data_IF_724109326968
#
_entry.id   IF_724109326968
#
_cell.length_a   1.000
_cell.length_b   1.000
_cell.length_c   1.000
_cell.angle_alpha   90.00
_cell.angle_beta   90.00
_cell.angle_gamma   90.00
#
_symmetry.space_group_name_H-M   'P 1'
#
loop_
_entity.id
_entity.type
_entity.pdbx_description
1 polymer ?
#
# COMPACT_ATOMS: atom_id res chain seq x y z
N UNK A 1 6.66 -18.63 17.49
CA UNK A 1 6.99 -19.11 15.68
C UNK A 1 6.51 -17.23 15.39
N UNK A 2 7.28 -17.05 14.33
CA UNK A 2 7.16 -15.84 13.45
C UNK A 2 6.46 -15.55 12.88
N UNK A 3 5.88 -14.78 12.57
CA UNK A 3 4.55 -14.51 11.24
C UNK A 3 5.50 -13.54 10.65
N UNK A 4 4.92 -14.06 9.31
CA UNK A 4 5.39 -13.69 8.21
C UNK A 4 4.31 -13.04 7.09
N UNK A 5 4.95 -11.69 6.12
CA UNK A 5 3.74 -11.17 5.06
C UNK A 5 4.77 -11.06 4.22
N UNK A 6 3.98 -10.50 3.03
CA UNK A 6 5.14 -9.95 2.23
C UNK A 6 4.04 -8.79 1.62
N UNK A 7 5.42 -7.81 1.05
CA UNK A 7 4.61 -6.31 0.73
C UNK A 7 5.51 -6.42 -0.80
N UNK A 8 5.23 -5.78 -1.35
CA UNK A 8 5.94 -5.06 -2.66
C UNK A 8 5.57 -3.85 -3.05
N UNK A 9 6.83 -2.45 -3.05
CA UNK A 9 6.34 -1.24 -3.38
C UNK A 9 6.43 -0.55 -4.87
N UNK A 10 5.14 -0.08 -5.05
CA UNK A 10 5.30 0.16 -6.12
C UNK A 10 4.96 1.64 -6.59
N UNK A 11 5.01 1.96 -7.93
CA UNK A 11 4.61 3.53 -8.09
C UNK A 11 2.89 3.42 -9.24
N UNK A 12 2.22 4.47 -8.80
CA UNK A 12 1.11 4.31 -10.00
C UNK A 12 1.22 5.33 -11.18
N UNK A 13 1.03 4.93 -12.11
CA UNK A 13 0.98 5.74 -13.13
C UNK A 13 -0.71 5.86 -14.30
N UNK A 14 -1.12 7.06 -14.54
CA UNK A 14 -2.23 7.55 -15.34
C UNK A 14 -1.97 8.26 -16.48
N UNK A 15 -2.88 7.65 -17.59
CA UNK A 15 -3.23 8.68 -18.49
C UNK A 15 -3.03 10.57 -18.65
N UNK A 16 -3.40 11.04 -17.68
CA UNK A 16 -3.23 12.12 -17.59
C UNK A 16 -2.42 12.66 -15.57
N UNK A 17 -2.58 13.79 -15.31
CA UNK A 17 -1.67 14.45 -14.27
C UNK A 17 -2.59 14.29 -12.75
N UNK A 18 -4.14 13.90 -12.88
CA UNK A 18 -5.07 14.53 -11.85
C UNK A 18 -5.45 13.54 -11.22
N UNK A 19 -5.18 11.74 -11.02
CA UNK A 19 -5.39 11.05 -9.98
C UNK A 19 -4.00 10.95 -9.24
N UNK A 20 -4.40 11.09 -8.11
CA UNK A 20 -3.65 10.58 -6.98
C UNK A 20 -4.28 9.66 -5.62
N UNK A 21 -3.46 9.53 -4.86
CA UNK A 21 -3.44 8.72 -3.83
C UNK A 21 -2.71 7.39 -4.24
N UNK A 22 -2.93 6.63 -2.79
CA UNK A 22 -2.19 5.64 -2.60
C UNK A 22 -3.34 4.07 -2.46
N UNK A 23 -2.86 3.61 -3.11
CA UNK A 23 -3.92 1.96 -3.38
C UNK A 23 -3.29 0.54 -2.85
N UNK A 24 -4.12 0.06 -2.13
CA UNK A 24 -3.48 -1.86 -2.23
C UNK A 24 -4.29 -2.69 -2.98
N UNK A 25 -3.18 -3.99 -3.89
CA UNK A 25 -3.50 -4.73 -4.46
C UNK A 25 -3.51 -5.79 -3.49
N UNK A 26 -4.14 -6.58 -3.41
CA UNK A 26 -4.50 -8.08 -3.30
C UNK A 26 -5.34 -9.04 -4.13
N UNK A 27 -4.90 -10.07 -3.74
CA UNK A 27 -5.46 -11.45 -4.12
C UNK A 27 -7.07 -11.51 -4.27
N UNK A 28 -7.30 -11.31 -3.12
CA UNK A 28 -8.70 -11.76 -2.58
C UNK A 28 -9.00 -10.66 -1.57
N UNK A 29 -10.60 -11.05 -1.35
CA UNK A 29 -11.46 -10.09 0.04
C UNK A 29 -12.62 -10.69 0.16
N UNK A 30 -12.84 -10.45 1.71
CA UNK A 30 -12.02 -10.91 2.75
C UNK A 30 -10.65 -11.54 2.99
N UNK A 31 -9.66 -10.89 3.74
CA UNK A 31 -8.64 -11.61 3.63
C UNK A 31 -7.45 -10.94 4.52
N UNK A 32 -6.69 -12.00 5.50
CA UNK A 32 -6.07 -11.53 5.80
C UNK A 32 -4.83 -9.97 5.46
N UNK A 33 -4.41 -10.63 3.66
CA UNK A 33 -3.94 -9.30 2.81
C UNK A 33 -5.33 -8.30 3.10
N UNK A 34 -5.99 -8.32 2.67
CA UNK A 34 -7.02 -7.20 2.59
C UNK A 34 -6.86 -6.38 3.84
N UNK A 35 -6.83 -6.70 5.23
CA UNK A 35 -6.64 -6.19 6.66
C UNK A 35 -5.33 -5.88 6.55
N UNK A 36 -3.95 -6.05 6.41
CA UNK A 36 -3.26 -5.49 5.89
C UNK A 36 -2.81 -4.34 5.32
N UNK A 37 -3.22 -4.51 4.07
CA UNK A 37 -3.92 -3.45 3.36
C UNK A 37 -4.71 -2.54 3.36
N UNK A 38 -5.43 -2.70 4.59
CA UNK A 38 -6.69 -1.41 5.20
C UNK A 38 -5.37 -0.57 5.88
N UNK A 39 -5.11 -1.49 6.67
CA UNK A 39 -4.16 -0.40 8.30
C UNK A 39 -2.88 0.06 7.80
N UNK A 40 -2.34 -0.58 6.13
CA UNK A 40 -1.56 0.16 6.07
C UNK A 40 -1.83 1.88 5.38
N UNK A 41 -2.93 1.40 4.34
CA UNK A 41 -3.29 2.89 3.83
C UNK A 41 -3.89 3.51 4.86
N UNK A 42 -5.06 3.57 5.59
CA UNK A 42 -4.63 4.58 7.03
C UNK A 42 -3.53 4.87 7.58
N UNK A 43 -2.74 4.59 7.31
CA UNK A 43 -1.56 5.33 8.00
C UNK A 43 -1.14 6.09 6.94
N UNK A 44 -0.48 5.97 5.55
CA UNK A 44 -0.22 6.19 4.67
C UNK A 44 -1.31 7.54 4.04
N UNK A 45 -2.44 7.37 4.53
CA UNK A 45 -3.18 9.13 4.10
C UNK A 45 -2.90 10.22 5.99
N UNK A 46 -3.26 9.24 6.53
CA UNK A 46 -2.50 9.94 8.04
C UNK A 46 -1.32 10.51 7.57
N UNK A 47 -0.24 10.24 7.74
CA UNK A 47 1.01 11.17 7.14
C UNK A 47 1.79 11.20 6.41
N UNK A 48 0.96 11.09 5.12
CA UNK A 48 1.56 11.64 3.93
C UNK A 48 0.64 12.49 3.21
N UNK A 49 -0.81 12.47 3.86
CA UNK A 49 -2.21 13.34 3.31
C UNK A 49 -2.19 13.01 1.92
N UNK A 50 -1.89 11.79 1.56
CA UNK A 50 -2.56 11.63 0.47
C UNK A 50 -4.04 10.34 -0.29
N UNK A 51 -4.79 10.72 -0.76
CA UNK A 51 -6.04 10.09 -0.61
C UNK A 51 -6.03 8.59 -0.39
N UNK A 52 -6.23 8.18 0.30
CA UNK A 52 -6.74 7.08 0.51
C UNK A 52 -7.47 6.07 -0.70
N UNK A 53 -7.47 5.70 -1.63
CA UNK A 53 -8.02 4.86 -2.54
C UNK A 53 -8.79 3.63 -2.50
N UNK A 54 -8.27 2.55 -1.09
CA UNK A 54 -8.95 1.56 -1.10
C UNK A 54 -8.00 0.68 -1.15
N UNK A 55 -8.71 -0.56 -0.78
CA UNK A 55 -7.80 -2.20 -1.34
C UNK A 55 -8.75 -2.61 -2.72
N UNK A 56 -7.72 -3.22 -3.17
CA UNK A 56 -8.58 -3.66 -4.78
C UNK A 56 -7.80 -4.92 -5.13
N UNK A 57 -9.16 -5.86 -5.34
CA UNK A 57 -8.67 -7.26 -5.97
C UNK A 57 -8.13 -7.38 -7.52
N UNK A 58 -6.92 -8.12 -7.20
CA UNK A 58 -6.01 -8.24 -8.59
C UNK A 58 -5.73 -9.87 -8.99
N UNK A 59 -6.70 -10.89 -8.87
CA UNK A 59 -6.26 -12.08 -8.55
C UNK A 59 -5.25 -12.62 -9.52
N UNK A 60 -5.27 -11.68 -10.73
CA UNK A 60 -4.48 -12.24 -12.03
C UNK A 60 -2.61 -11.78 -11.56
N UNK A 61 -2.34 -11.00 -10.90
CA UNK A 61 -1.05 -10.39 -10.61
C UNK A 61 -0.10 -12.05 -10.05
N UNK A 62 0.72 -12.31 -10.14
CA UNK A 62 1.31 -13.61 -9.78
C UNK A 62 2.11 -13.12 -8.76
N UNK A 63 2.52 -12.04 -8.42
CA UNK A 63 3.26 -11.75 -6.67
C UNK A 63 2.37 -12.07 -5.58
N UNK A 64 1.06 -12.17 -5.81
CA UNK A 64 0.31 -12.28 -4.87
C UNK A 64 -0.47 -13.53 -5.12
N UNK A 65 -0.83 -14.26 -6.24
CA UNK A 65 -1.31 -15.54 -6.56
C UNK A 65 -0.42 -16.43 -6.08
N UNK A 66 1.04 -16.31 -5.99
CA UNK A 66 1.65 -17.86 -6.03
C UNK A 66 2.89 -17.91 -4.03
N UNK A 67 2.00 -16.83 -3.40
CA UNK A 67 2.13 -16.53 -2.11
C UNK A 67 1.59 -17.26 -1.19
N UNK A 68 1.79 -17.77 0.01
CA UNK A 68 1.30 -18.34 1.20
C UNK A 68 1.05 -17.78 2.47
N UNK A 69 1.88 -16.53 2.26
CA UNK A 69 1.55 -15.70 3.63
C UNK A 69 1.08 -14.45 2.77
N UNK A 70 0.33 -13.92 3.72
CA UNK A 70 -0.36 -12.55 3.88
C UNK A 70 0.12 -11.57 2.46
N UNK A 71 0.08 -11.35 1.45
CA UNK A 71 0.54 -10.43 0.52
C UNK A 71 0.10 -9.49 -0.62
N UNK A 72 0.53 -8.22 -0.21
CA UNK A 72 0.02 -7.00 -0.56
C UNK A 72 0.86 -5.99 -1.55
N UNK A 73 0.38 -5.68 -2.88
CA UNK A 73 1.62 -4.76 -3.38
C UNK A 73 0.75 -3.50 -3.15
N UNK A 74 1.46 -2.43 -2.71
CA UNK A 74 1.23 -0.77 -2.31
C UNK A 74 1.60 -0.65 -3.51
N UNK A 75 0.44 0.92 -4.00
CA UNK A 75 0.85 1.87 -5.24
C UNK A 75 1.06 2.71 -4.17
N UNK A 76 1.96 3.26 -3.99
CA UNK A 76 2.22 4.48 -2.58
C UNK A 76 2.02 5.70 -2.88
N UNK A 77 1.93 6.14 -4.54
CA UNK A 77 0.95 7.32 -4.86
C UNK A 77 1.37 7.32 -6.66
N UNK A 78 0.75 8.43 -7.38
CA UNK A 78 1.02 8.54 -8.98
C UNK A 78 1.81 9.13 -8.95
N UNK A 79 2.76 8.61 -9.53
CA UNK A 79 4.28 9.36 -10.77
C UNK A 79 3.89 10.17 -11.66
N UNK A 80 2.75 10.24 -11.93
CA UNK A 80 2.13 11.47 -13.21
C UNK A 80 1.56 12.22 -12.26
N UNK A 81 1.08 12.17 -11.43
CA UNK A 81 0.87 13.37 -10.17
C UNK A 81 2.02 14.21 -10.12
N UNK A 82 1.92 15.24 -9.96
CA UNK A 82 3.14 16.48 -8.92
C UNK A 82 3.38 16.21 -8.58
N UNK A 83 2.15 16.65 -7.13
CA UNK A 83 2.54 16.36 -5.79
C UNK A 83 3.00 14.98 -5.28
N UNK A 84 2.04 14.23 -5.85
CA UNK A 84 2.52 12.58 -5.51
C UNK A 84 3.66 12.30 -5.56
N UNK A 85 4.27 12.57 -7.04
CA UNK A 85 5.53 12.57 -7.09
C UNK A 85 6.67 13.69 -5.86
N UNK A 86 5.92 14.54 -5.83
CA UNK A 86 7.28 15.12 -4.89
C UNK A 86 8.04 14.91 -3.43
N UNK A 87 6.21 14.09 -2.74
CA UNK A 87 6.75 13.39 -1.78
C UNK A 87 7.09 12.55 -1.95
N UNK A 88 6.88 11.59 -2.75
CA UNK A 88 7.51 10.14 -2.52
C UNK A 88 8.94 10.52 -3.10
N UNK A 89 9.75 11.83 -3.77
CA UNK A 89 11.02 12.01 -3.81
C UNK A 89 11.87 12.72 -2.73
N UNK A 90 10.65 12.91 -2.09
CA UNK A 90 11.13 14.72 -0.74
C UNK A 90 11.60 14.19 0.84
N UNK A 91 10.17 13.04 0.76
CA UNK A 91 9.48 12.68 1.90
C UNK A 91 9.24 11.39 1.99
N UNK A 92 10.62 10.12 1.24
CA UNK A 92 10.29 9.24 1.75
C UNK A 92 10.03 8.23 2.42
N UNK A 93 10.57 9.35 3.81
CA UNK A 93 10.24 8.57 5.10
C UNK A 93 8.85 8.40 5.64
N UNK A 94 8.26 9.38 5.06
CA UNK A 94 6.87 9.33 5.82
C UNK A 94 5.76 8.00 5.52
N UNK A 95 6.53 7.68 4.00
CA UNK A 95 6.09 6.39 3.48
C UNK A 95 6.44 5.37 4.57
N UNK A 96 7.68 5.16 4.39
CA UNK A 96 8.34 3.80 5.07
C UNK A 96 7.79 4.18 6.88
N UNK A 97 7.31 4.79 7.76
CA UNK A 97 7.13 5.34 8.73
C UNK A 97 5.65 4.65 8.79
N UNK A 98 4.55 5.14 7.64
CA UNK A 98 3.28 4.76 7.74
C UNK A 98 2.87 3.20 7.46
N UNK A 99 3.73 2.67 6.65
CA UNK A 99 4.15 1.43 6.34
C UNK A 99 4.51 0.40 7.66
N UNK A 100 5.27 0.83 8.06
CA UNK A 100 5.62 0.21 10.21
C UNK A 100 4.89 -0.06 10.52
N UNK A 101 3.84 1.20 10.86
CA UNK A 101 3.26 1.42 11.53
C UNK A 101 1.22 0.49 11.39
N UNK A 102 1.81 0.35 9.51
CA UNK A 102 0.38 -0.14 9.62
C UNK A 102 0.53 -1.79 9.33
N UNK A 103 1.55 -2.30 9.92
CA UNK A 103 2.02 -3.53 10.17
C UNK A 103 2.17 -3.40 11.37
N UNK A 104 2.97 -2.50 12.21
CA UNK A 104 2.51 -3.42 13.44
C UNK A 104 1.13 -3.04 13.89
N UNK A 105 0.28 -2.27 13.34
CA UNK A 105 -1.44 -2.45 13.75
C UNK A 105 -1.99 -3.68 13.14
N UNK A 106 -1.64 -4.10 11.91
CA UNK A 106 -2.15 -5.40 11.57
C UNK A 106 -1.52 -6.42 12.41
N UNK A 107 -0.27 -6.31 12.76
CA UNK A 107 -0.30 -7.59 14.12
C UNK A 107 -0.79 -7.53 15.53
N UNK A 108 -1.25 -6.31 15.53
CA UNK A 108 -1.68 -5.96 17.54
C UNK A 108 -0.60 -5.55 18.35
N UNK A 109 0.23 -5.09 17.59
CA UNK A 109 1.69 -4.41 18.68
C UNK A 109 1.80 -2.88 18.67
N UNK A 110 0.64 -2.13 18.19
CA UNK A 110 1.09 -0.70 17.67
C UNK A 110 0.13 -0.06 18.88
#
# INVERSE_FOLDING_TARGET
>A
MGRRLLYSLHTNAAGDSTPSGSEALVFSQPSAASALGTDILGWLNRLTGLRNRGVVTRSGLYVLRKTRMPAVLLELGFITNPNDARLMRDDPTLFAEAIYNGILEYLGIL
#
